data_IF_544343252098
#
_entry.id   IF_544343252098
#
_cell.length_a   1.000
_cell.length_b   1.000
_cell.length_c   1.000
_cell.angle_alpha   90.00
_cell.angle_beta   90.00
_cell.angle_gamma   90.00
#
_symmetry.space_group_name_H-M   'P 1'
#
loop_
_entity.id
_entity.type
_entity.pdbx_description
1 polymer ?
#
# COMPACT_ATOMS: atom_id res chain seq x y z
N UNK A 1 8.19 -32.34 -19.14
CA UNK A 1 8.78 -31.95 -17.98
C UNK A 1 10.05 -31.74 -18.59
N UNK A 2 10.93 -31.29 -17.97
CA UNK A 2 12.33 -30.38 -18.15
C UNK A 2 13.27 -30.87 -16.96
N UNK A 3 13.47 -31.96 -16.51
CA UNK A 3 14.57 -32.56 -15.52
C UNK A 3 15.70 -31.55 -15.09
N UNK A 4 16.21 -31.27 -14.06
CA UNK A 4 17.31 -30.76 -13.39
C UNK A 4 18.65 -31.09 -14.43
N UNK A 5 18.73 -32.65 -14.94
CA UNK A 5 19.72 -32.87 -15.73
C UNK A 5 19.48 -32.94 -17.03
N UNK A 6 18.95 -32.46 -17.54
CA UNK A 6 18.16 -32.17 -19.12
C UNK A 6 18.27 -30.30 -19.68
N UNK A 7 18.71 -29.71 -18.23
CA UNK A 7 19.33 -28.01 -18.11
C UNK A 7 20.30 -27.85 -18.62
N UNK A 8 20.74 -27.36 -19.39
CA UNK A 8 22.25 -26.48 -19.59
C UNK A 8 23.56 -27.06 -18.82
N UNK A 9 24.52 -27.58 -18.24
CA UNK A 9 25.27 -27.55 -17.04
C UNK A 9 26.72 -26.32 -17.60
N UNK A 10 26.11 -25.39 -18.95
CA UNK A 10 27.17 -24.28 -19.17
C UNK A 10 26.30 -23.37 -19.98
N UNK A 11 26.04 -22.07 -19.99
CA UNK A 11 25.51 -21.27 -20.74
C UNK A 11 24.07 -21.15 -21.56
N UNK A 12 23.30 -20.41 -21.44
CA UNK A 12 21.82 -20.47 -21.80
C UNK A 12 20.85 -19.99 -21.05
N UNK A 13 19.75 -19.14 -21.60
CA UNK A 13 18.75 -17.93 -20.90
C UNK A 13 17.79 -19.39 -20.24
N UNK A 14 17.88 -20.03 -19.00
CA UNK A 14 17.31 -20.79 -17.94
C UNK A 14 15.97 -20.25 -17.93
N UNK A 15 14.94 -20.74 -18.40
CA UNK A 15 13.32 -21.00 -18.08
C UNK A 15 13.76 -21.51 -16.98
N UNK A 16 12.78 -20.79 -15.88
CA UNK A 16 12.88 -21.33 -13.99
C UNK A 16 11.74 -22.63 -14.43
N UNK A 17 12.30 -23.58 -13.60
CA UNK A 17 11.11 -25.02 -13.70
C UNK A 17 9.82 -24.14 -13.39
N UNK A 18 8.63 -24.53 -13.93
CA UNK A 18 7.22 -23.85 -13.62
C UNK A 18 7.02 -25.12 -12.29
N UNK A 19 7.47 -25.96 -11.80
CA UNK A 19 7.39 -27.08 -11.46
C UNK A 19 6.44 -26.80 -9.69
N UNK A 20 7.01 -25.01 -9.27
CA UNK A 20 6.11 -24.19 -8.30
C UNK A 20 5.33 -23.84 -8.61
N UNK A 21 4.78 -23.54 -9.59
CA UNK A 21 3.20 -23.10 -9.17
C UNK A 21 2.13 -24.13 -9.21
N UNK A 22 0.67 -23.34 -9.32
CA UNK A 22 -0.19 -24.30 -9.28
C UNK A 22 -0.40 -25.42 -10.62
N UNK A 23 -0.15 -25.28 -11.50
CA UNK A 23 0.42 -26.01 -12.87
C UNK A 23 1.42 -27.05 -12.57
N UNK A 24 2.78 -26.07 -12.27
CA UNK A 24 3.64 -27.08 -12.14
C UNK A 24 3.21 -28.29 -10.95
N UNK A 25 2.79 -28.28 -10.00
CA UNK A 25 2.75 -28.78 -8.53
C UNK A 25 1.88 -30.19 -9.30
N UNK A 26 0.51 -29.92 -10.20
CA UNK A 26 -0.42 -30.56 -10.75
C UNK A 26 0.51 -31.18 -11.96
N UNK A 27 1.38 -30.76 -12.51
CA UNK A 27 2.13 -31.82 -13.12
C UNK A 27 3.42 -32.54 -12.37
N UNK A 28 3.76 -31.96 -11.11
CA UNK A 28 4.51 -33.07 -10.33
C UNK A 28 3.85 -34.37 -9.83
N UNK A 29 2.79 -34.14 -9.45
CA UNK A 29 1.43 -35.43 -8.98
C UNK A 29 1.43 -36.51 -9.55
N UNK A 30 1.51 -36.05 -11.21
CA UNK A 30 1.21 -37.18 -12.28
C UNK A 30 2.32 -38.12 -12.54
N UNK A 31 3.82 -37.34 -11.91
CA UNK A 31 5.33 -38.51 -11.97
C UNK A 31 5.02 -38.94 -10.64
N UNK A 32 4.26 -38.24 -9.59
CA UNK A 32 4.63 -39.00 -8.18
C UNK A 32 3.67 -39.60 -7.44
N UNK A 33 3.05 -40.38 -8.32
CA UNK A 33 2.14 -41.49 -8.21
C UNK A 33 1.73 -42.25 -6.78
N UNK A 34 2.53 -41.98 -6.19
CA UNK A 34 2.95 -43.26 -4.80
C UNK A 34 1.88 -42.53 -4.13
N UNK A 35 1.27 -42.94 -3.14
CA UNK A 35 0.63 -42.83 -1.74
C UNK A 35 1.83 -41.61 -1.04
N UNK A 36 2.85 -41.90 -1.01
CA UNK A 36 3.98 -41.11 0.30
C UNK A 36 4.27 -39.54 -0.64
N UNK A 37 3.87 -40.14 -1.67
CA UNK A 37 4.66 -38.49 -2.55
C UNK A 37 2.93 -37.67 -3.01
N UNK A 38 2.27 -38.51 -2.69
CA UNK A 38 0.92 -37.42 -2.59
C UNK A 38 0.02 -36.78 -1.44
N UNK A 39 0.83 -37.35 -0.41
CA UNK A 39 1.22 -36.68 1.11
C UNK A 39 1.78 -35.66 1.29
N UNK A 40 3.11 -35.67 0.87
CA UNK A 40 3.89 -34.96 0.85
C UNK A 40 3.27 -33.48 -0.15
N UNK A 41 3.00 -33.79 -1.53
CA UNK A 41 2.90 -32.87 -2.24
C UNK A 41 1.37 -31.87 -1.52
N UNK A 42 0.17 -32.38 -0.37
CA UNK A 42 -0.79 -32.04 -0.35
C UNK A 42 -0.14 -31.19 0.82
N UNK A 43 1.24 -31.51 1.70
CA UNK A 43 1.60 -30.44 3.00
C UNK A 43 2.36 -29.60 1.94
N UNK A 44 3.14 -29.16 1.19
CA UNK A 44 3.23 -28.45 0.49
C UNK A 44 2.75 -27.82 -0.11
N UNK A 45 1.87 -28.08 -0.91
CA UNK A 45 0.39 -27.17 -0.82
C UNK A 45 -0.12 -26.25 -0.01
N UNK A 46 -0.58 -26.80 0.92
CA UNK A 46 -1.03 -26.11 2.25
C UNK A 46 0.19 -24.99 2.99
N UNK A 47 1.25 -25.42 3.03
CA UNK A 47 2.30 -24.21 3.29
C UNK A 47 2.51 -23.44 2.23
N UNK A 48 2.25 -23.35 1.15
CA UNK A 48 2.36 -22.34 -0.30
C UNK A 48 1.50 -21.31 -0.42
N UNK A 49 0.23 -22.36 0.03
CA UNK A 49 -0.99 -21.41 0.31
C UNK A 49 -1.23 -20.50 1.33
N UNK A 50 -0.63 -20.84 2.80
CA UNK A 50 -0.35 -20.12 3.93
C UNK A 50 0.63 -18.97 3.72
N UNK A 51 1.36 -19.23 3.36
CA UNK A 51 2.72 -18.12 3.05
C UNK A 51 1.95 -17.29 2.08
N UNK A 52 1.27 -17.49 1.03
CA UNK A 52 0.66 -16.47 0.14
C UNK A 52 -0.06 -15.79 0.81
N UNK A 53 -1.28 -16.41 1.26
CA UNK A 53 -2.08 -15.82 2.02
C UNK A 53 -1.64 -14.79 3.20
N UNK A 54 -0.12 -14.85 4.39
CA UNK A 54 -0.09 -14.16 5.01
C UNK A 54 0.69 -13.17 3.91
N UNK A 55 1.66 -13.10 2.83
CA UNK A 55 1.81 -12.10 2.11
C UNK A 55 0.94 -11.23 1.53
N UNK A 56 -0.26 -11.38 1.24
CA UNK A 56 -1.93 -10.61 0.60
C UNK A 56 -1.75 -10.22 1.69
N UNK A 57 -2.42 -10.74 2.44
CA UNK A 57 -2.83 -10.43 4.18
C UNK A 57 -2.30 -8.85 4.53
N UNK A 58 -0.81 -9.33 4.64
CA UNK A 58 0.19 -7.90 5.04
C UNK A 58 -0.22 -6.75 4.40
N UNK A 59 -0.13 -6.87 2.83
CA UNK A 59 -0.24 -5.75 1.73
C UNK A 59 -1.58 -4.98 1.97
N UNK A 60 -2.71 -5.72 2.63
CA UNK A 60 -4.00 -4.87 2.05
C UNK A 60 -3.96 -4.09 3.78
N UNK A 61 -3.64 -4.86 4.79
CA UNK A 61 -3.05 -4.08 6.07
C UNK A 61 -2.15 -2.88 5.87
N UNK A 62 -1.40 -2.92 5.09
CA UNK A 62 -0.43 -2.25 4.86
C UNK A 62 -0.88 -0.79 3.99
N UNK A 63 -1.45 -1.45 3.46
CA UNK A 63 -2.10 0.22 2.50
C UNK A 63 -2.86 0.96 3.15
N UNK A 64 -3.99 0.11 3.99
CA UNK A 64 -4.74 0.71 4.58
C UNK A 64 -4.47 1.22 6.27
N UNK A 65 -3.43 1.67 6.62
CA UNK A 65 -2.66 1.70 7.53
C UNK A 65 -1.75 3.44 6.93
N UNK A 66 -1.64 3.39 5.41
CA UNK A 66 -0.62 4.43 4.63
C UNK A 66 -1.99 5.11 4.29
N UNK A 67 -3.32 4.73 3.85
CA UNK A 67 -4.38 5.78 3.76
C UNK A 67 -4.85 6.21 5.52
N UNK A 68 -4.88 5.72 6.37
CA UNK A 68 -4.84 6.24 7.35
C UNK A 68 -4.34 7.46 8.07
N UNK A 69 -2.85 7.18 7.65
CA UNK A 69 -1.33 8.24 7.87
C UNK A 69 -1.86 9.50 7.33
N UNK A 70 -2.29 9.52 5.64
CA UNK A 70 -2.55 10.16 4.58
C UNK A 70 -3.16 11.27 5.30
N UNK A 71 -5.05 10.48 6.16
CA UNK A 71 -5.82 11.53 6.11
C UNK A 71 -5.52 12.02 7.26
N UNK A 72 -4.72 11.40 8.69
CA UNK A 72 -4.43 12.28 9.77
C UNK A 72 -3.28 13.55 9.01
N UNK A 73 -2.12 13.48 8.52
CA UNK A 73 -1.63 14.40 8.20
C UNK A 73 -2.19 15.45 7.44
N UNK A 74 -3.56 15.27 6.99
CA UNK A 74 -4.18 16.25 6.20
C UNK A 74 -5.20 17.03 7.44
N UNK A 75 -5.72 15.73 8.30
CA UNK A 75 -6.58 16.84 9.30
C UNK A 75 -5.28 18.19 10.44
N UNK A 76 -4.25 17.25 10.69
CA UNK A 76 -3.13 18.29 10.86
C UNK A 76 -3.27 19.97 10.82
N UNK A 77 -3.07 19.50 9.67
CA UNK A 77 -2.69 21.33 9.00
C UNK A 77 -4.43 21.56 8.75
N UNK A 78 -5.37 21.11 8.63
CA UNK A 78 -6.43 21.66 8.67
C UNK A 78 -6.74 22.26 10.30
N UNK A 79 -6.23 21.76 11.28
CA UNK A 79 -6.44 21.93 12.34
C UNK A 79 -5.53 23.36 12.56
N UNK A 80 -4.26 23.21 12.03
CA UNK A 80 -3.39 24.30 12.19
C UNK A 80 -3.50 25.63 11.57
N UNK A 81 -4.23 25.56 10.58
CA UNK A 81 -5.12 26.43 9.57
C UNK A 81 -6.44 26.92 10.57
N UNK A 82 -7.36 26.70 10.90
CA UNK A 82 -8.00 27.15 11.81
C UNK A 82 -8.07 27.98 12.69
N UNK A 83 -6.40 27.17 13.87
CA UNK A 83 -5.74 28.30 14.63
C UNK A 83 -5.71 29.35 14.09
N UNK A 84 -5.15 29.65 12.57
CA UNK A 84 -4.44 30.63 11.89
C UNK A 84 -5.41 31.97 11.95
N UNK A 85 -6.62 30.93 11.86
CA UNK A 85 -7.54 32.37 11.69
C UNK A 85 -8.37 32.47 12.80
N UNK A 86 -8.48 31.74 13.41
CA UNK A 86 -8.74 32.00 15.45
C UNK A 86 -7.91 33.57 15.65
N UNK A 87 -6.67 33.05 15.80
CA UNK A 87 -5.35 33.88 16.21
C UNK A 87 -5.96 35.49 15.48
N UNK A 88 -6.14 35.79 13.41
CA UNK A 88 -6.35 36.89 13.17
C UNK A 88 -7.58 37.31 13.28
N UNK A 89 -8.54 36.73 13.51
CA UNK A 89 -10.06 37.26 14.20
C UNK A 89 -9.35 38.01 16.10
N UNK A 90 -8.87 36.82 16.68
CA UNK A 90 -8.71 37.86 17.72
C UNK A 90 -7.54 39.11 17.54
N UNK A 91 -6.37 39.02 16.58
CA UNK A 91 -6.18 40.25 16.58
C UNK A 91 -6.93 41.78 15.66
N UNK A 92 -7.76 40.88 15.28
CA UNK A 92 -8.82 42.00 14.39
C UNK A 92 -9.28 42.80 15.21
N UNK A 93 -10.08 42.03 16.32
CA UNK A 93 -10.69 42.74 17.24
C UNK A 93 -9.90 43.40 18.37
N UNK A 94 -8.57 42.95 18.90
CA UNK A 94 -8.01 44.01 19.76
C UNK A 94 -7.17 45.13 19.11
N UNK A 95 -6.79 45.35 17.96
CA UNK A 95 -6.35 46.25 16.95
C UNK A 95 -7.29 46.47 16.07
N UNK A 96 -8.57 47.30 16.31
CA UNK A 96 -9.57 47.29 15.71
C UNK A 96 -8.83 48.69 14.54
N UNK A 97 -8.63 48.40 13.26
CA UNK A 97 -8.32 48.99 12.57
C UNK A 97 -9.12 50.36 12.13
N UNK A 98 -8.90 51.80 11.73
CA UNK A 98 -9.08 53.10 11.88
C UNK A 98 -10.13 53.27 11.10
N UNK A 99 -11.55 53.29 11.11
CA UNK A 99 -12.45 53.26 9.92
C UNK A 99 -12.23 54.04 9.26
N UNK A 100 -12.12 54.33 7.79
CA UNK A 100 -12.51 55.27 7.03
C UNK A 100 -13.81 55.76 7.21
N UNK A 101 -14.15 57.06 7.52
CA UNK A 101 -15.22 57.57 7.45
C UNK A 101 -15.87 57.62 6.09
N UNK A 102 -16.96 56.42 6.54
CA UNK A 102 -17.89 56.37 5.06
C UNK A 102 -18.41 58.31 5.41
N UNK A 103 -18.60 59.01 3.95
CA UNK A 103 -19.92 60.01 4.29
C UNK A 103 -18.72 61.56 2.95
N UNK A 104 -19.78 62.09 2.58
CA UNK A 104 -19.32 62.84 1.64
C UNK A 104 -18.21 63.84 2.01
N UNK A 105 -17.11 63.59 1.90
CA UNK A 105 -16.14 64.92 1.62
C UNK A 105 -16.34 66.07 1.00
N UNK A 106 -17.16 66.63 1.88
CA UNK A 106 -17.29 68.54 1.43
C UNK A 106 -15.32 68.82 1.13
N UNK A 107 -15.39 68.61 -0.49
CA UNK A 107 -14.03 69.74 -0.16
C UNK A 107 -13.74 71.16 -0.61
N UNK A 108 -13.50 72.10 0.48
CA UNK A 108 -13.64 72.87 0.51
C UNK A 108 -11.89 73.42 0.04
N UNK A 109 -11.92 73.93 -1.27
CA UNK A 109 -11.26 75.22 -1.53
C UNK A 109 -9.52 74.99 -1.63
#
# INVERSE_FOLDING_TARGET
MKSQIATSSWGGRRKPPFVFTEHGVLMLSSILNSERAIKVNIQIMRIFTKVRQMFTDNLSVKLEIEEIKKKLANQDKNIELVFNYLDELIEKQENPKPQKQIGFKRNNG
#
